data_IF_717970748918
#
_entry.id   IF_717970748918
#
_cell.length_a   1.000
_cell.length_b   1.000
_cell.length_c   1.000
_cell.angle_alpha   90.00
_cell.angle_beta   90.00
_cell.angle_gamma   90.00
#
_symmetry.space_group_name_H-M   'P 1'
#
loop_
_entity.id
_entity.type
_entity.pdbx_description
1 polymer ?
#
# COMPACT_ATOMS: atom_id res chain seq x y z
N UNK A 1 -8.52 14.69 -9.26
CA UNK A 1 -7.45 15.13 -9.11
C UNK A 1 -6.52 14.84 -10.23
N UNK A 2 -5.29 13.75 -9.89
CA UNK A 2 -4.50 13.66 -10.74
C UNK A 2 -4.07 12.97 -12.47
N UNK A 3 -5.46 12.55 -12.62
CA UNK A 3 -5.61 12.16 -13.77
C UNK A 3 -5.88 13.24 -14.69
N UNK A 4 -6.71 14.47 -14.06
CA UNK A 4 -7.90 15.49 -14.79
C UNK A 4 -6.76 16.68 -15.01
N UNK A 5 -5.99 16.57 -13.78
CA UNK A 5 -4.62 17.84 -13.93
C UNK A 5 -3.69 17.02 -14.79
N UNK A 6 -2.77 15.94 -14.36
CA UNK A 6 -1.60 15.56 -15.20
C UNK A 6 -1.91 14.45 -16.55
N UNK A 7 -2.93 13.83 -16.87
CA UNK A 7 -3.96 13.07 -17.18
C UNK A 7 -2.68 11.18 -16.90
N UNK A 8 -2.54 10.97 -15.58
CA UNK A 8 -1.52 9.93 -15.16
C UNK A 8 -2.21 10.26 -13.52
N UNK A 9 -2.29 8.96 -12.98
CA UNK A 9 -2.47 8.88 -11.31
C UNK A 9 -0.99 8.56 -11.07
N UNK A 10 -0.57 8.65 -9.65
CA UNK A 10 0.59 8.13 -8.94
C UNK A 10 1.25 6.85 -9.01
N UNK A 11 -0.08 6.22 -8.76
CA UNK A 11 0.04 4.84 -9.06
C UNK A 11 0.36 4.27 -10.28
N UNK A 12 0.14 5.06 -11.67
CA UNK A 12 0.95 5.27 -13.05
C UNK A 12 2.72 5.53 -12.97
N UNK A 13 2.61 6.79 -12.21
CA UNK A 13 4.16 7.35 -12.45
C UNK A 13 5.09 5.94 -11.32
N UNK A 14 4.71 5.99 -10.17
CA UNK A 14 5.10 4.65 -9.82
C UNK A 14 5.69 3.87 -10.51
N UNK A 15 4.61 3.14 -11.32
CA UNK A 15 4.91 1.63 -11.58
C UNK A 15 5.98 2.10 -13.12
N UNK A 16 6.05 3.15 -13.49
CA UNK A 16 6.81 3.32 -15.09
C UNK A 16 8.55 3.57 -13.99
N UNK A 17 8.17 4.48 -13.09
CA UNK A 17 9.28 4.10 -12.46
C UNK A 17 10.01 3.17 -11.95
N UNK A 18 9.43 2.60 -11.38
CA UNK A 18 9.89 1.39 -10.60
C UNK A 18 10.38 0.25 -11.91
N UNK A 19 9.32 0.19 -13.32
CA UNK A 19 10.18 -0.35 -14.19
C UNK A 19 11.62 0.07 -14.87
N UNK A 20 11.78 1.54 -15.16
CA UNK A 20 12.94 2.35 -15.38
C UNK A 20 14.22 1.74 -14.68
N UNK A 21 13.44 1.82 -13.62
CA UNK A 21 14.66 1.20 -12.34
C UNK A 21 15.24 -0.04 -12.13
N UNK A 22 14.26 -0.62 -13.09
CA UNK A 22 14.98 -2.36 -13.19
C UNK A 22 14.46 -3.14 -12.13
N UNK A 23 13.09 -2.69 -11.02
CA UNK A 23 12.96 -3.24 -9.82
C UNK A 23 11.80 -4.47 -10.08
N UNK A 24 12.14 -5.63 -9.04
CA UNK A 24 11.43 -6.89 -9.52
C UNK A 24 9.58 -6.37 -9.78
N UNK A 25 9.22 -7.74 -10.80
CA UNK A 25 8.04 -7.07 -10.94
C UNK A 25 6.72 -7.19 -10.23
N UNK A 26 6.91 -7.56 -9.29
CA UNK A 26 6.18 -7.91 -8.01
C UNK A 26 6.00 -6.61 -7.21
N UNK A 27 7.00 -5.82 -7.22
CA UNK A 27 6.91 -4.32 -6.54
C UNK A 27 6.24 -2.93 -7.80
N UNK A 28 6.53 -3.50 -9.04
CA UNK A 28 5.90 -3.22 -10.03
C UNK A 28 4.46 -2.94 -10.47
N UNK A 29 3.88 -4.06 -10.16
CA UNK A 29 2.35 -4.67 -10.43
C UNK A 29 1.57 -4.14 -8.99
N UNK A 30 2.23 -4.34 -7.67
CA UNK A 30 1.78 -3.83 -6.32
C UNK A 30 1.72 -2.70 -6.00
N UNK A 31 2.57 -1.53 -6.29
CA UNK A 31 2.50 0.09 -6.55
C UNK A 31 1.52 0.14 -7.84
N UNK A 32 1.71 -0.34 -8.64
CA UNK A 32 0.05 -0.03 -9.93
C UNK A 32 -1.09 -0.46 -9.74
N UNK A 33 -1.20 -1.47 -8.53
CA UNK A 33 -3.15 -1.65 -8.40
C UNK A 33 -3.10 -1.68 -7.07
N UNK A 34 -2.36 -1.46 -6.24
CA UNK A 34 -2.74 -1.09 -4.53
C UNK A 34 -4.33 -0.58 -4.60
N UNK A 35 -4.38 0.67 -5.17
CA UNK A 35 -5.81 0.86 -5.12
C UNK A 35 -7.06 0.07 -5.75
N UNK A 36 -6.37 -0.53 -6.37
CA UNK A 36 -7.82 -1.76 -7.13
C UNK A 36 -6.74 -2.92 -7.06
N UNK A 37 -6.36 -3.69 -6.05
CA UNK A 37 -5.92 -5.39 -5.70
C UNK A 37 -6.47 -6.37 -6.60
N UNK A 38 -7.58 -6.10 -6.32
CA UNK A 38 -8.25 -7.39 -7.86
C UNK A 38 -8.47 -6.97 -9.15
N UNK A 39 -7.25 -6.43 -9.38
CA UNK A 39 -6.94 -6.11 -10.80
C UNK A 39 -5.73 -6.28 -10.81
N UNK A 40 -4.63 -6.82 -9.87
CA UNK A 40 -3.48 -7.54 -10.20
C UNK A 40 -3.90 -8.97 -10.62
N UNK A 41 -2.56 -9.48 -11.42
CA UNK A 41 -3.04 -10.89 -12.12
C UNK A 41 -1.90 -11.73 -11.91
N UNK A 42 -0.39 -11.48 -11.13
CA UNK A 42 0.73 -12.25 -11.18
C UNK A 42 0.90 -12.29 -9.77
N UNK A 43 1.01 -11.25 -9.21
CA UNK A 43 1.62 -10.79 -7.87
C UNK A 43 0.00 -10.13 -6.88
N UNK A 44 -0.63 -11.06 -6.81
CA UNK A 44 -1.71 -10.98 -6.19
C UNK A 44 -1.88 -10.33 -4.41
N UNK A 45 -1.01 -11.19 -4.34
CA UNK A 45 -0.66 -11.60 -2.33
C UNK A 45 0.26 -10.33 -2.34
N UNK A 46 1.73 -10.39 -2.91
CA UNK A 46 1.96 -9.06 -2.60
C UNK A 46 0.95 -7.34 -2.66
N UNK A 47 0.34 -7.44 -3.93
CA UNK A 47 -0.81 -6.32 -4.06
C UNK A 47 -1.51 -5.88 -3.16
N UNK A 48 -2.08 -7.69 -2.43
CA UNK A 48 -3.35 -7.52 -1.83
C UNK A 48 -2.49 -6.88 0.18
N UNK A 49 -1.32 -7.27 -0.07
CA UNK A 49 -0.22 -6.63 1.38
C UNK A 49 -0.20 -5.36 1.28
N UNK A 50 0.07 -4.83 0.45
CA UNK A 50 -0.08 -3.21 0.03
C UNK A 50 -1.10 -2.23 0.62
N UNK A 51 -2.21 -3.13 -0.20
CA UNK A 51 -3.32 -2.46 -0.18
C UNK A 51 -3.72 -2.30 1.17
N UNK A 52 -3.60 -3.70 1.78
CA UNK A 52 -4.30 -3.90 3.30
C UNK A 52 -2.96 -2.98 4.33
N UNK A 53 -1.88 -2.54 4.40
CA UNK A 53 -1.14 -2.03 4.51
C UNK A 53 -1.62 -0.34 4.86
N UNK A 54 -1.63 -0.07 3.27
CA UNK A 54 -2.39 1.41 3.11
C UNK A 54 -3.85 1.90 4.24
N UNK A 55 -4.59 0.65 3.78
CA UNK A 55 -5.64 1.15 4.70
C UNK A 55 -5.17 0.79 6.24
N UNK A 56 -4.39 -0.14 6.82
CA UNK A 56 -4.68 0.02 8.13
C UNK A 56 -3.49 1.20 8.62
N UNK A 57 -2.79 1.39 7.75
CA UNK A 57 -2.03 3.07 8.21
C UNK A 57 -2.58 3.98 8.03
N UNK A 58 -3.64 4.42 7.33
CA UNK A 58 -4.76 5.40 7.49
C UNK A 58 -5.04 5.28 8.95
N UNK A 59 -5.91 3.72 8.91
CA UNK A 59 -6.80 3.63 10.04
C UNK A 59 -6.30 4.07 11.67
N UNK A 60 -4.84 3.83 11.78
CA UNK A 60 -4.15 3.98 12.87
C UNK A 60 -3.52 5.76 12.95
N UNK A 61 -4.16 6.12 11.77
CA UNK A 61 -3.91 7.67 11.45
C UNK A 61 -2.37 7.68 11.70
N UNK A 62 -1.63 6.52 10.81
CA UNK A 62 0.01 7.13 10.47
C UNK A 62 0.16 7.93 9.06
N UNK A 63 0.70 8.64 8.49
CA UNK A 63 1.34 9.53 7.37
C UNK A 63 0.37 10.48 7.71
N UNK A 64 0.83 11.49 6.74
CA UNK A 64 0.01 12.95 6.21
C UNK A 64 -0.02 12.69 4.83
N UNK A 65 -0.62 11.95 3.91
CA UNK A 65 -0.52 12.06 2.56
C UNK A 65 -1.37 12.95 2.39
N UNK A 66 -1.74 13.80 3.10
CA UNK A 66 -2.45 15.07 2.20
C UNK A 66 -3.88 14.67 1.36
N UNK A 67 -3.55 13.30 1.38
CA UNK A 67 -5.58 12.65 0.55
C UNK A 67 -6.10 11.94 1.63
N UNK A 68 -7.69 12.22 1.45
CA UNK A 68 -8.93 11.80 1.63
C UNK A 68 -8.94 10.48 1.28
N UNK A 69 -8.56 10.02 0.13
CA UNK A 69 -8.88 9.27 -0.49
C UNK A 69 -8.42 7.87 -0.29
N UNK A 70 -9.22 7.16 0.48
CA UNK A 70 -8.98 5.78 0.91
C UNK A 70 -9.29 5.18 -0.09
N UNK A 71 -8.15 3.68 -0.46
CA UNK A 71 -8.04 3.14 -1.32
C UNK A 71 -10.24 1.79 -0.62
N UNK A 72 -10.71 1.94 -1.08
CA UNK A 72 -11.99 1.49 -0.85
C UNK A 72 -11.42 0.08 -0.54
N UNK A 73 -11.99 -0.73 0.41
CA UNK A 73 -12.28 -1.94 1.13
C UNK A 73 -12.05 -2.85 -0.19
N UNK A 74 -11.35 -3.91 -0.57
CA UNK A 74 -11.31 -5.04 -1.35
C UNK A 74 -11.64 -5.98 -0.53
N UNK A 75 -12.72 -6.82 -0.03
CA UNK A 75 -12.93 -8.38 -0.38
C UNK A 75 -11.63 -9.16 -0.58
N UNK A 76 -11.84 -9.28 -1.72
CA UNK A 76 -10.78 -10.33 -1.90
C UNK A 76 -9.32 -10.29 -2.03
N UNK A 77 -9.32 -8.97 -1.84
CA UNK A 77 -7.73 -8.45 -1.48
C UNK A 77 -7.50 -9.05 0.23
N UNK A 78 -8.05 -9.08 1.19
CA UNK A 78 -8.60 -9.30 2.33
C UNK A 78 -8.45 -10.57 2.67
N UNK A 79 -9.35 -11.51 1.68
CA UNK A 79 -9.33 -12.82 2.18
C UNK A 79 -8.24 -13.45 1.60
N UNK A 80 -7.25 -13.21 0.60
CA UNK A 80 -6.26 -13.44 0.07
C UNK A 80 -5.03 -13.54 1.48
N UNK A 81 -5.16 -12.79 2.35
CA UNK A 81 -4.27 -12.55 3.18
C UNK A 81 -4.71 -13.53 4.70
N UNK A 82 -5.23 -14.06 4.46
CA UNK A 82 -6.31 -15.29 5.75
C UNK A 82 -5.32 -14.54 6.94
N UNK A 83 -6.30 -13.28 7.10
CA UNK A 83 -5.55 -12.91 8.70
C UNK A 83 -6.63 -12.89 9.76
N UNK A 84 -6.35 -13.61 10.49
CA UNK A 84 -7.62 -13.97 11.61
C UNK A 84 -7.60 -12.34 12.18
N UNK A 85 -8.71 -12.16 12.61
CA UNK A 85 -9.25 -10.48 12.92
C UNK A 85 -8.50 -10.37 14.51
N UNK A 86 -8.44 -11.57 14.97
CA UNK A 86 -8.01 -11.70 16.42
C UNK A 86 -6.33 -10.72 16.35
N UNK A 87 -5.51 -11.03 15.53
CA UNK A 87 -4.10 -10.61 15.36
C UNK A 87 -3.95 -9.60 14.61
N UNK A 88 -5.05 -8.48 14.29
CA UNK A 88 -4.46 -6.99 13.87
C UNK A 88 -4.76 -6.00 14.98
N UNK A 89 -4.35 -6.37 16.20
CA UNK A 89 -4.14 -5.44 17.36
C UNK A 89 -2.60 -5.50 17.51
N UNK A 90 -2.00 -6.53 17.11
CA UNK A 90 -0.97 -6.93 17.53
C UNK A 90 0.04 -6.62 15.94
N UNK A 91 -1.04 -6.35 14.89
CA UNK A 91 0.05 -6.21 13.84
C UNK A 91 0.04 -4.87 13.79
N UNK A 92 -1.03 -4.00 13.88
CA UNK A 92 -0.73 -2.67 14.39
C UNK A 92 -0.38 -1.91 15.23
N UNK A 93 0.22 -2.24 16.25
CA UNK A 93 0.86 -2.43 17.30
C UNK A 93 2.75 -2.40 16.55
N UNK A 94 2.79 -3.39 16.19
CA UNK A 94 3.98 -3.70 15.49
C UNK A 94 4.50 -2.75 14.59
N UNK A 95 3.51 -2.64 13.55
CA UNK A 95 3.67 -1.67 12.49
C UNK A 95 4.15 -0.20 13.14
N UNK A 96 2.96 0.18 14.60
CA UNK A 96 3.38 1.52 15.09
C UNK A 96 4.70 2.16 14.95
N UNK A 97 5.55 0.55 16.15
CA UNK A 97 6.67 0.65 16.79
C UNK A 97 7.87 0.74 15.85
N UNK A 98 7.42 -0.52 14.44
CA UNK A 98 8.64 -0.13 13.38
C UNK A 98 8.87 1.26 12.45
N UNK A 99 7.59 1.69 12.29
CA UNK A 99 7.43 3.27 12.16
C UNK A 99 8.09 4.21 12.97
N UNK A 100 8.22 4.22 14.08
CA UNK A 100 8.57 4.89 14.86
C UNK A 100 10.35 4.81 15.04
N UNK A 101 10.74 3.57 15.28
CA UNK A 101 11.82 3.06 15.08
C UNK A 101 12.66 3.78 13.23
N UNK A 102 12.32 3.52 12.31
CA UNK A 102 12.72 3.72 11.05
C UNK A 102 12.79 5.06 11.39
N UNK A 103 11.98 5.74 11.84
CA UNK A 103 11.36 7.60 11.64
C UNK A 103 12.90 8.06 12.51
N UNK A 104 13.23 7.29 13.72
CA UNK A 104 14.33 7.59 14.54
C UNK A 104 15.63 7.50 13.58
N UNK A 105 15.66 6.28 12.62
CA UNK A 105 17.19 6.68 12.02
C UNK A 105 17.39 7.76 11.02
N UNK A 106 16.47 8.33 10.42
CA UNK A 106 16.69 10.14 9.56
C UNK A 106 16.68 10.72 10.90
N UNK A 107 16.43 10.85 11.90
CA UNK A 107 15.92 12.24 12.72
C UNK A 107 17.37 12.18 13.49
N UNK A 108 18.70 11.29 13.65
CA UNK A 108 19.92 10.86 14.04
C UNK A 108 21.08 11.90 12.78
#
# INVERSE_FOLDING_TARGET
VEKECLGFSHADLGHALLREWRLPEAYQEAVYHHHSPSAARRFKLETAIVHTADMLSLAMGMGGSGSTCISGFDPPAWDLLDIEPGFLPQIMKTSEQGTKDLIGVFND
#
